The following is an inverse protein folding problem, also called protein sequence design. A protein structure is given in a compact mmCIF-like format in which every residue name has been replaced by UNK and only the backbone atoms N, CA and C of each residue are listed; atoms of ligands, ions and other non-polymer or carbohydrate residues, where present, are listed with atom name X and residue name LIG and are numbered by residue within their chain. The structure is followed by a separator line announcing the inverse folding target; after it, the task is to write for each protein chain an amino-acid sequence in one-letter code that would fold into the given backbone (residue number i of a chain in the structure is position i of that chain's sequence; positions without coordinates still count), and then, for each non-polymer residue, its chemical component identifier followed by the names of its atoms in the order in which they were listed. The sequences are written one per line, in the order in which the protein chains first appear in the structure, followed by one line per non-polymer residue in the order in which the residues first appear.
data_IF_143449871572
#
_entry.id   IF_143449871572
#
_cell.length_a   1.000
_cell.length_b   1.000
_cell.length_c   1.000
_cell.angle_alpha   90.00
_cell.angle_beta   90.00
_cell.angle_gamma   90.00
#
_symmetry.space_group_name_H-M   'P 1'
#
loop_
_entity.id
_entity.type
_entity.pdbx_description
1 polymer ?
#
# COMPACT_ATOMS: atom_id res chain seq x y z
N UNK A 1 9.77 -18.81 -27.70
CA UNK A 1 10.81 -18.21 -27.98
C UNK A 1 9.94 -16.13 -28.18
N UNK A 2 9.73 -15.94 -27.13
CA UNK A 2 10.45 -15.18 -25.82
C UNK A 2 9.84 -15.05 -24.51
N UNK A 3 9.90 -16.07 -24.04
CA UNK A 3 9.56 -16.01 -22.37
C UNK A 3 9.96 -14.84 -21.69
N UNK A 4 9.62 -13.55 -22.09
CA UNK A 4 9.73 -12.91 -20.78
C UNK A 4 9.05 -12.74 -20.20
N UNK A 5 9.88 -13.38 -18.57
CA UNK A 5 9.19 -13.53 -17.26
C UNK A 5 8.91 -12.02 -16.72
N UNK A 6 7.85 -11.04 -16.58
CA UNK A 6 7.76 -10.21 -16.26
C UNK A 6 8.04 -10.11 -15.13
N UNK A 7 8.88 -8.87 -14.46
CA UNK A 7 9.11 -9.35 -12.83
C UNK A 7 8.16 -9.23 -12.23
N UNK A 8 8.04 -10.34 -11.16
CA UNK A 8 7.03 -10.78 -10.53
C UNK A 8 6.58 -9.68 -10.12
N UNK A 9 4.84 -9.51 -10.21
CA UNK A 9 4.38 -8.44 -9.85
C UNK A 9 3.99 -8.48 -8.48
N UNK A 10 4.55 -7.33 -7.92
CA UNK A 10 4.48 -6.73 -6.92
C UNK A 10 3.18 -6.72 -6.13
N UNK A 11 2.23 -6.50 -6.61
CA UNK A 11 0.84 -6.02 -5.94
C UNK A 11 0.36 -7.69 -5.51
N UNK A 12 0.34 -8.82 -6.27
CA UNK A 12 0.14 -10.31 -5.98
C UNK A 12 0.74 -10.67 -5.06
N UNK A 13 1.73 -10.65 -4.82
CA UNK A 13 3.15 -10.92 -3.43
C UNK A 13 2.16 -10.28 -2.24
N UNK A 14 2.46 -8.69 -2.55
CA UNK A 14 2.38 -8.23 -1.32
C UNK A 14 0.30 -8.16 -0.56
N UNK A 15 -0.01 -8.63 -1.70
CA UNK A 15 -1.66 -9.13 -1.31
C UNK A 15 -2.00 -10.35 -0.74
N UNK A 16 -1.46 -11.12 -1.00
CA UNK A 16 -0.58 -13.22 -0.57
C UNK A 16 -0.07 -12.13 1.03
N UNK A 17 0.82 -11.61 1.58
CA UNK A 17 1.31 -11.06 2.34
C UNK A 17 0.18 -10.35 3.21
N UNK A 18 0.01 -9.87 3.15
CA UNK A 18 -1.72 -9.12 3.50
C UNK A 18 -2.47 -9.95 3.82
N UNK A 19 -3.08 -10.53 3.34
CA UNK A 19 -4.32 -11.79 3.72
C UNK A 19 -3.41 -12.89 4.56
N UNK A 20 -1.94 -12.84 5.04
CA UNK A 20 -1.38 -13.92 6.50
C UNK A 20 -1.41 -13.16 7.22
N UNK A 21 -1.24 -11.69 7.12
CA UNK A 21 -0.94 -11.45 8.31
C UNK A 21 -2.60 -10.53 8.59
N UNK A 22 -3.50 -10.39 7.80
CA UNK A 22 -4.50 -10.57 8.44
C UNK A 22 -4.95 -11.56 9.23
N UNK A 23 -4.91 -12.97 8.66
CA UNK A 23 -5.32 -14.19 9.12
C UNK A 23 -4.67 -14.25 10.86
N UNK A 24 -3.54 -14.06 10.99
CA UNK A 24 -2.73 -14.09 11.74
C UNK A 24 -3.72 -12.94 12.75
N UNK A 25 -3.85 -11.87 12.74
CA UNK A 25 -4.54 -11.19 13.83
C UNK A 25 -6.18 -11.47 14.12
N UNK A 26 -6.72 -12.23 13.18
CA UNK A 26 -8.00 -12.35 13.27
C UNK A 26 -8.40 -13.38 13.99
N UNK A 27 -7.08 -14.50 14.17
CA UNK A 27 -6.78 -15.89 14.93
C UNK A 27 -7.06 -15.23 16.52
N UNK A 28 -6.63 -14.05 16.68
CA UNK A 28 -6.67 -13.81 18.16
C UNK A 28 -7.87 -14.15 18.75
N UNK A 29 -8.21 -14.47 20.01
CA UNK A 29 -9.43 -14.47 20.66
C UNK A 29 -9.62 -12.57 21.12
N UNK A 30 -11.27 -12.03 20.61
CA UNK A 30 -11.24 -11.20 20.75
C UNK A 30 -10.99 -10.10 19.52
N UNK A 31 -9.97 -10.43 19.37
CA UNK A 31 -9.68 -9.44 17.59
C UNK A 31 -10.66 -8.04 17.11
N UNK A 32 -11.96 -9.19 16.73
CA UNK A 32 -12.86 -8.25 16.09
C UNK A 32 -13.21 -7.20 17.37
N UNK A 33 -13.35 -7.28 18.51
CA UNK A 33 -13.50 -6.31 19.11
C UNK A 33 -12.36 -5.18 19.60
N UNK A 34 -11.13 -6.16 19.28
CA UNK A 34 -9.55 -5.01 19.60
C UNK A 34 -9.96 -4.32 18.37
N UNK A 35 -10.01 -4.50 16.95
CA UNK A 35 -9.90 -3.92 15.82
C UNK A 35 -10.85 -2.60 15.57
N UNK A 36 -11.99 -2.56 16.66
CA UNK A 36 -12.90 -1.50 17.09
C UNK A 36 -12.72 -0.47 17.74
N UNK A 37 -11.97 -1.09 18.67
CA UNK A 37 -11.40 -0.29 20.31
C UNK A 37 -10.41 0.88 19.51
N UNK A 38 -11.01 2.39 20.36
CA UNK A 38 -9.82 3.26 19.80
C UNK A 38 -9.04 3.50 20.73
N UNK A 39 -7.66 4.09 19.91
CA UNK A 39 -6.10 4.29 20.94
C UNK A 39 -6.51 5.49 21.63
N UNK A 40 -5.48 5.85 22.32
CA UNK A 40 -5.72 6.93 22.83
C UNK A 40 -5.53 8.45 21.97
N UNK A 41 -4.77 8.04 20.55
CA UNK A 41 -5.12 8.82 19.49
C UNK A 41 -6.33 8.62 18.76
N UNK A 42 -7.48 8.52 19.40
CA UNK A 42 -8.76 8.44 18.87
C UNK A 42 -9.07 7.63 17.48
N UNK A 43 -7.88 6.73 17.11
CA UNK A 43 -7.79 5.91 16.06
C UNK A 43 -7.66 4.17 16.11
N UNK A 44 -8.59 3.79 15.34
CA UNK A 44 -8.29 2.63 15.89
C UNK A 44 -7.52 1.74 14.99
N UNK A 45 -7.37 0.27 14.86
CA UNK A 45 -5.85 -0.06 14.29
C UNK A 45 -6.23 -0.37 12.86
N UNK A 46 -7.34 -0.58 12.54
CA UNK A 46 -7.29 -0.51 10.90
C UNK A 46 -6.82 0.98 10.49
N UNK A 47 -7.40 2.00 11.25
CA UNK A 47 -7.20 3.52 10.75
C UNK A 47 -5.83 4.21 10.99
N UNK A 48 -4.98 3.37 12.07
CA UNK A 48 -3.54 3.61 12.35
C UNK A 48 -2.86 2.78 11.03
N UNK A 49 -3.41 2.13 10.10
CA UNK A 49 -2.86 1.85 9.29
C UNK A 49 -2.96 2.26 7.92
N UNK A 50 -4.05 2.71 8.19
CA UNK A 50 -4.61 3.58 7.00
C UNK A 50 -4.13 5.38 6.74
N UNK A 51 -3.30 5.35 7.90
CA UNK A 51 -2.60 6.56 8.15
C UNK A 51 -0.90 6.28 7.36
N UNK A 52 -0.46 5.09 7.33
CA UNK A 52 0.25 4.91 6.86
C UNK A 52 0.98 4.62 4.82
N UNK A 53 2.25 5.66 4.68
CA UNK A 53 1.93 5.43 3.44
C UNK A 53 2.49 3.77 3.20
N UNK A 54 2.41 2.88 3.78
CA UNK A 54 3.15 1.62 3.59
C UNK A 54 2.29 0.77 2.55
N UNK A 55 2.88 0.57 1.48
CA UNK A 55 1.57 0.00 0.50
C UNK A 55 1.19 -1.65 1.06
N UNK A 56 1.78 -2.69 2.14
CA UNK A 56 1.69 -3.39 2.97
C UNK A 56 0.77 -3.01 3.99
N UNK A 57 0.56 -2.16 4.81
CA UNK A 57 -0.11 -1.40 5.50
C UNK A 57 -1.44 -1.54 5.12
N UNK A 58 -1.54 -0.60 4.09
CA UNK A 58 -2.92 -0.26 3.46
C UNK A 58 -3.72 -1.46 2.64
N UNK A 59 -2.75 -2.46 2.57
CA UNK A 59 -3.25 -3.75 1.97
C UNK A 59 -4.21 -4.69 3.11
N UNK A 60 -3.07 -4.34 3.96
CA UNK A 60 -3.77 -5.42 5.52
C UNK A 60 -5.06 -4.44 5.82
N UNK A 61 -5.02 -2.98 6.26
CA UNK A 61 -6.18 -2.18 6.09
C UNK A 61 -7.45 -2.35 5.51
N UNK A 62 -7.01 -2.82 4.44
CA UNK A 62 -8.23 -3.37 3.31
C UNK A 62 -9.26 -4.57 3.69
N UNK A 63 -8.29 -5.72 3.73
CA UNK A 63 -8.50 -7.12 4.29
C UNK A 63 -8.87 -6.63 5.54
N UNK A 64 -8.68 -6.52 6.63
CA UNK A 64 -9.56 -6.25 7.59
C UNK A 64 -11.05 -5.63 7.48
N UNK A 65 -11.29 -4.68 6.75
CA UNK A 65 -12.35 -4.26 6.18
C UNK A 65 -13.63 -4.84 5.60
N UNK A 66 -12.47 -5.76 5.10
CA UNK A 66 -13.19 -6.60 4.22
C UNK A 66 -13.52 -8.15 4.82
N UNK A 67 -13.19 -8.43 6.16
CA UNK A 67 -13.20 -9.87 6.57
C UNK A 67 -14.32 -8.82 7.92
N UNK A 68 -14.59 -7.74 8.36
CA UNK A 68 -15.01 -6.98 8.90
C UNK A 68 -16.62 -7.16 8.74
N UNK A 69 -16.74 -7.00 6.97
CA UNK A 69 -17.92 -6.94 6.10
C UNK A 69 -19.04 -8.14 6.67
N UNK A 70 -20.26 -8.33 6.65
CA UNK A 70 -21.53 -8.98 7.03
C UNK A 70 -21.67 -10.46 5.74
N UNK A 71 -20.48 -10.30 4.58
CA UNK A 71 -20.28 -10.84 3.57
C UNK A 71 -19.37 -12.05 3.39
N UNK A 72 -18.11 -11.83 3.90
CA UNK A 72 -16.91 -12.69 4.47
C UNK A 72 -17.30 -14.47 4.85
N UNK A 73 -17.67 -15.16 3.89
CA UNK A 73 -17.46 -16.60 4.59
C UNK A 73 -16.54 -16.96 3.17
N UNK A 74 -15.49 -17.00 3.95
CA UNK A 74 -13.96 -17.31 2.89
C UNK A 74 -12.81 -17.16 3.64
N UNK A 75 -11.73 -17.53 2.85
CA UNK A 75 -10.29 -17.54 2.83
C UNK A 75 -10.07 -15.96 2.19
N UNK A 76 -9.44 -15.21 3.20
CA UNK A 76 -9.44 -13.57 3.06
C UNK A 76 -8.50 -13.70 2.18
N UNK A 77 -7.10 -14.17 1.59
CA UNK A 77 -6.46 -14.55 0.50
C UNK A 77 -7.18 -14.41 -0.64
N UNK A 78 -8.15 -15.10 -0.88
CA UNK A 78 -9.24 -15.24 -1.83
C UNK A 78 -9.95 -13.77 -2.27
N UNK A 79 -10.19 -13.47 -1.02
CA UNK A 79 -10.89 -12.11 -1.07
C UNK A 79 -10.59 -10.90 -1.25
N UNK A 80 -8.81 -10.71 -0.64
CA UNK A 80 -8.37 -9.48 -1.08
C UNK A 80 -7.57 -9.76 -2.77
N UNK A 81 -7.17 -10.93 -3.27
CA UNK A 81 -7.16 -11.23 -4.62
C UNK A 81 -8.17 -10.87 -5.75
N UNK A 82 -9.49 -11.43 -5.19
CA UNK A 82 -10.53 -10.91 -6.03
C UNK A 82 -10.81 -9.67 -6.47
N UNK A 83 -10.68 -9.31 -5.17
CA UNK A 83 -10.88 -7.76 -4.71
C UNK A 83 -9.99 -7.02 -5.37
N UNK A 84 -8.75 -6.89 -5.84
CA UNK A 84 -7.50 -6.44 -6.73
C UNK A 84 -7.70 -7.17 -7.96
N UNK A 85 -8.09 -8.11 -8.44
CA UNK A 85 -8.32 -8.47 -9.67
C UNK A 85 -8.96 -7.55 -10.20
N UNK A 86 -9.92 -6.78 -10.19
CA UNK A 86 -11.24 -5.62 -11.46
C UNK A 86 -10.60 -4.66 -10.79
N UNK A 87 -9.87 -4.11 -12.20
CA UNK A 87 -9.37 -2.65 -11.90
C UNK A 87 -10.44 -1.89 -11.65
N UNK A 88 -9.72 -0.42 -10.86
CA UNK A 88 -10.59 0.39 -10.10
C UNK A 88 -11.50 1.44 -11.52
N UNK A 89 -12.19 2.01 -11.33
CA UNK A 89 -12.94 2.81 -12.30
C UNK A 89 -12.25 4.09 -12.49
N UNK A 90 -11.70 4.16 -13.86
CA UNK A 90 -11.27 5.26 -14.32
C UNK A 90 -11.39 6.90 -13.65
N UNK A 91 -12.88 7.02 -13.47
CA UNK A 91 -13.42 8.29 -12.87
C UNK A 91 -12.98 8.46 -11.51
N UNK A 92 -13.68 7.23 -10.75
CA UNK A 92 -12.54 6.78 -9.60
C UNK A 92 -11.40 7.53 -9.36
N UNK A 93 -10.48 6.66 -10.34
CA UNK A 93 -9.31 7.13 -10.12
C UNK A 93 -8.76 9.05 -10.14
N UNK A 94 -9.54 8.81 -11.12
CA UNK A 94 -8.79 10.55 -11.68
C UNK A 94 -9.95 11.85 -10.67
N UNK A 95 -10.90 11.07 -10.26
CA UNK A 95 -11.45 12.04 -8.70
C UNK A 95 -10.29 11.96 -7.91
N UNK A 96 -9.95 10.55 -7.30
CA UNK A 96 -9.12 10.56 -6.25
C UNK A 96 -7.80 11.43 -7.14
N UNK A 97 -7.03 11.71 -7.53
CA UNK A 97 -6.20 12.27 -8.61
C UNK A 97 -6.04 13.76 -8.42
N UNK A 98 -7.23 14.14 -8.57
CA UNK A 98 -7.84 15.63 -8.29
C UNK A 98 -8.03 16.35 -7.50
N UNK A 99 -8.34 15.24 -6.43
CA UNK A 99 -8.62 15.43 -4.91
C UNK A 99 -7.37 15.81 -4.09
N UNK A 100 -6.32 15.05 -4.21
CA UNK A 100 -4.46 15.12 -3.78
C UNK A 100 -4.31 15.90 -4.51
N UNK A 101 -4.45 16.73 -5.46
CA UNK A 101 -3.52 17.74 -6.26
C UNK A 101 -4.37 19.07 -5.73
N UNK A 102 -5.24 19.39 -5.85
CA UNK A 102 -5.63 20.14 -4.74
C UNK A 102 -5.43 20.75 -3.39
N UNK A 103 -4.84 19.62 -2.81
CA UNK A 103 -4.28 19.41 -1.33
C UNK A 103 -2.89 19.93 -1.98
N UNK A 104 -2.35 19.70 -2.51
CA UNK A 104 -0.69 19.50 -3.19
C UNK A 104 -0.20 20.80 -2.93
N UNK A 105 -0.77 21.99 -3.38
CA UNK A 105 -0.58 23.29 -3.75
C UNK A 105 0.04 24.16 -2.00
N UNK A 106 -0.11 23.19 -0.92
CA UNK A 106 0.20 24.02 0.11
C UNK A 106 1.15 23.25 1.14
N UNK A 107 1.83 21.91 0.57
CA UNK A 107 2.61 21.19 1.25
C UNK A 107 4.38 21.27 1.51
N UNK A 108 4.60 20.72 2.52
CA UNK A 108 6.62 20.83 2.41
C UNK A 108 6.78 19.22 3.26
N UNK A 109 6.24 18.99 4.00
CA UNK A 109 6.35 18.01 5.19
C UNK A 109 6.59 16.58 4.50
N UNK A 110 5.94 16.68 3.60
CA UNK A 110 5.37 15.17 2.51
C UNK A 110 6.55 14.21 2.33
N UNK A 111 7.94 15.45 1.66
CA UNK A 111 9.07 14.84 1.76
C UNK A 111 10.00 14.57 2.52
N UNK A 112 9.96 14.32 3.66
CA UNK A 112 10.64 13.80 4.94
C UNK A 112 10.16 12.35 5.37
N UNK A 113 8.55 12.71 5.15
CA UNK A 113 8.03 11.12 5.45
C UNK A 113 8.10 10.28 4.35
N UNK A 114 8.45 10.63 3.09
CA UNK A 114 8.30 9.94 2.34
C UNK A 114 9.62 9.69 1.97
N UNK A 115 10.77 10.59 2.08
CA UNK A 115 12.22 9.96 2.39
C UNK A 115 12.57 8.39 3.46
N UNK A 116 11.73 8.87 4.65
CA UNK A 116 11.77 7.80 5.46
C UNK A 116 11.16 6.27 5.40
N UNK A 117 10.02 6.52 4.40
CA UNK A 117 8.92 5.42 3.92
C UNK A 117 10.42 5.01 3.10
N UNK A 118 10.68 5.83 1.87
CA UNK A 118 11.21 5.12 0.54
C UNK A 118 12.86 4.39 1.25
N UNK A 119 13.51 4.64 2.30
CA UNK A 119 14.42 4.16 2.89
C UNK A 119 13.77 2.81 3.84
N UNK A 120 12.51 3.07 4.19
CA UNK A 120 12.34 1.68 5.04
C UNK A 120 12.53 0.51 3.68
N UNK A 121 11.64 0.77 2.31
CA UNK A 121 11.36 -0.07 1.19
C UNK A 121 13.04 -0.05 0.71
N UNK A 122 13.77 0.71 0.94
CA UNK A 122 15.24 0.11 0.36
C UNK A 122 15.56 -0.70 1.22
N UNK A 123 15.53 -0.49 2.63
CA UNK A 123 16.20 -1.70 3.68
C UNK A 123 15.29 -2.96 3.16
N UNK A 124 14.24 -3.06 3.37
CA UNK A 124 13.28 -4.72 2.79
C UNK A 124 13.84 -5.16 1.66
N UNK A 125 14.15 -4.60 0.64
CA UNK A 125 14.52 -4.57 -0.55
C UNK A 125 16.29 -4.86 -0.42
N UNK A 126 17.06 -4.38 -0.11
CA UNK A 126 18.64 -4.66 0.26
C UNK A 126 18.68 -6.40 0.73
N UNK A 127 18.06 -7.14 1.38
CA UNK A 127 17.72 -8.51 1.54
C UNK A 127 17.46 -9.45 0.31
N UNK A 128 16.93 -9.14 -0.51
CA UNK A 128 16.78 -9.66 -1.96
C UNK A 128 17.76 -9.84 -3.04
N UNK A 129 18.18 -11.21 -3.49
CA UNK A 129 18.48 -11.26 -4.26
C UNK A 129 18.69 -10.63 -5.94
N UNK A 130 17.69 -9.83 -5.84
CA UNK A 130 17.40 -8.91 -7.16
C UNK A 130 17.88 -7.62 -7.01
N UNK A 131 18.29 -7.39 -8.66
CA UNK A 131 18.54 -5.34 -8.71
C UNK A 131 18.55 -4.45 -7.70
N UNK A 132 19.07 -4.30 -6.79
CA UNK A 132 18.39 -2.86 -6.41
C UNK A 132 17.87 -1.44 -7.07
N UNK A 133 18.21 -1.64 -8.27
CA UNK A 133 17.69 -0.70 -9.02
C UNK A 133 16.86 -1.08 -9.68
N UNK A 134 16.19 -2.32 -10.29
CA UNK A 134 15.24 -3.44 -10.76
C UNK A 134 13.93 -2.92 -9.14
N UNK A 135 14.43 -3.64 -8.55
CA UNK A 135 13.41 -3.46 -7.35
C UNK A 135 12.79 -1.84 -6.79
N UNK A 136 13.71 -1.48 -6.55
CA UNK A 136 13.23 0.13 -6.97
C UNK A 136 11.97 0.45 -8.05
N UNK A 137 12.21 -0.04 -9.27
CA UNK A 137 11.11 0.56 -9.99
C UNK A 137 9.85 -0.07 -10.41
N UNK A 138 9.98 -1.59 -9.61
CA UNK A 138 8.70 -2.01 -9.45
C UNK A 138 8.10 -1.37 -8.20
N UNK A 139 8.86 -0.92 -7.24
CA UNK A 139 8.78 -0.04 -6.10
C UNK A 139 7.33 1.44 -6.35
N UNK A 140 8.32 1.94 -7.21
CA UNK A 140 7.89 3.38 -7.83
C UNK A 140 6.79 2.95 -8.66
N UNK A 141 6.58 1.79 -9.75
CA UNK A 141 5.50 1.89 -10.18
C UNK A 141 4.25 1.41 -9.08
N UNK A 142 4.45 0.78 -8.30
CA UNK A 142 3.43 0.18 -7.88
C UNK A 142 2.52 1.03 -7.01
N UNK A 143 3.20 1.94 -6.26
CA UNK A 143 3.01 3.82 -5.70
C UNK A 143 2.30 4.15 -6.45
N UNK A 144 2.93 4.37 -7.64
CA UNK A 144 2.51 5.42 -8.77
C UNK A 144 0.86 5.20 -9.57
N UNK A 145 0.51 3.45 -9.09
CA UNK A 145 -1.00 3.13 -9.06
C UNK A 145 -1.92 3.43 -7.92
N UNK A 146 -1.20 3.17 -6.88
CA UNK A 146 -1.57 2.75 -5.46
C UNK A 146 -2.16 4.08 -4.71
N UNK A 147 -1.31 5.53 -4.99
CA UNK A 147 -1.72 6.30 -4.01
C UNK A 147 -3.19 7.16 -4.48
N UNK A 148 -3.07 6.66 -6.30
CA UNK A 148 -4.86 7.13 -6.39
C UNK A 148 -5.04 5.99 -6.45
N UNK A 149 -5.37 5.02 -5.99
CA UNK A 149 -6.21 3.63 -6.23
C UNK A 149 -7.31 3.91 -4.89
N UNK A 150 -8.72 4.38 -5.56
CA UNK A 150 -9.90 4.23 -4.79
C UNK A 150 -10.14 3.24 -3.60
N UNK A 151 -9.59 2.19 -4.06
CA UNK A 151 -9.81 0.83 -3.45
C UNK A 151 -9.34 1.07 -1.70
N UNK A 152 -8.19 1.47 -1.68
CA UNK A 152 -7.33 1.81 -0.74
C UNK A 152 -7.65 2.73 0.05
N UNK A 153 -7.66 2.54 1.86
CA UNK A 153 -8.51 3.64 2.66
C UNK A 153 -7.51 4.46 3.26
N UNK A 154 -6.16 4.72 2.28
CA UNK A 154 -5.46 5.78 2.46
C UNK A 154 -5.93 7.45 3.26
N UNK A 155 -5.53 7.94 4.04
CA UNK A 155 -5.67 9.25 3.85
C UNK A 155 -5.38 10.15 2.75
N UNK A 156 -5.67 11.24 2.74
CA UNK A 156 -5.01 12.50 2.18
C UNK A 156 -3.33 12.76 2.21
N UNK A 157 -3.19 12.68 3.03
CA UNK A 157 -1.84 12.75 3.73
C UNK A 157 -0.95 11.82 3.60
N UNK A 158 -1.49 10.56 3.55
CA UNK A 158 -0.85 9.20 3.40
C UNK A 158 -0.47 9.08 1.91
N UNK A 159 -1.59 9.84 1.39
CA UNK A 159 -1.37 9.31 -0.65
C UNK A 159 -0.34 10.56 -1.00
N UNK A 160 -0.44 11.94 -0.89
CA UNK A 160 0.60 12.91 -1.24
C UNK A 160 2.28 12.34 -0.52
N UNK A 161 2.11 11.49 1.02
CA UNK A 161 3.50 11.18 0.43
C UNK A 161 4.07 9.67 -0.25
N UNK A 162 3.25 9.23 -0.35
CA UNK A 162 2.67 7.64 -1.77
C UNK A 162 3.14 8.15 -3.09
N UNK A 163 2.45 9.24 -3.13
CA UNK A 163 2.81 10.16 -4.36
C UNK A 163 4.71 11.01 -4.34
N UNK A 164 4.79 11.65 -3.00
CA UNK A 164 6.11 11.86 -3.05
C UNK A 164 7.13 11.06 -3.54
N UNK A 165 6.57 9.65 -2.98
CA UNK A 165 7.78 8.14 -2.72
C UNK A 165 8.04 7.93 -3.95
N UNK A 166 6.79 8.05 -5.31
CA UNK A 166 7.33 8.10 -6.73
C UNK A 166 8.39 8.49 -6.79
N UNK A 167 8.43 9.40 -7.01
CA UNK A 167 9.99 10.29 -7.25
C UNK A 167 11.02 9.57 -6.87
N UNK A 168 10.87 9.68 -5.71
CA UNK A 168 12.30 8.96 -4.51
C UNK A 168 12.56 8.26 -5.23
N UNK A 169 11.50 6.94 -5.18
CA UNK A 169 11.74 5.90 -5.53
C UNK A 169 12.38 5.61 -7.20
N UNK A 170 12.21 6.31 -7.99
CA UNK A 170 12.96 6.59 -9.21
C UNK A 170 14.06 7.22 -9.31
N UNK A 171 14.59 8.55 -8.68
CA UNK A 171 15.76 9.10 -8.23
C UNK A 171 17.10 8.19 -7.51
N UNK A 172 16.33 7.16 -6.79
CA UNK A 172 17.16 6.65 -5.74
C UNK A 172 17.59 4.99 -6.86
N UNK A 173 16.55 4.60 -7.93
CA UNK A 173 16.82 3.80 -9.00
C UNK A 173 17.78 3.63 -10.07
N UNK A 174 18.10 5.30 -10.10
CA UNK A 174 18.84 5.80 -11.36
C UNK A 174 20.14 6.24 -10.34
N UNK A 175 20.24 5.92 -9.28
CA UNK A 175 21.45 6.72 -8.64
C UNK A 175 22.15 4.70 -8.33
N UNK A 176 21.64 3.71 -7.81
CA UNK A 176 22.00 2.53 -7.87
C UNK A 176 22.47 1.85 -8.71
N UNK A 177 22.41 2.65 -10.52
CA UNK A 177 23.07 1.87 -11.47
C UNK A 177 24.55 2.98 -11.84
N UNK A 178 24.75 3.70 -10.50
CA UNK A 178 26.42 4.45 -10.87
C UNK A 178 26.94 3.97 -9.78
#
# INVERSE_FOLDING_TARGET
MDDRHAPDDLLPTLVAVAAERVEILLAKPDAAAALRQLGPDKLSEIQRLEVSPMAEDQLVAVGLRLAGSRTGRGNISDHLSGYFSKPASSLEIEAQRRSIWKLNRNGGTEKHEAATAASRIENMISQSALPMAEQMRNWAALYADMWCDPRIGATSHARRVMLAMVTLLHERSHASIR
#
